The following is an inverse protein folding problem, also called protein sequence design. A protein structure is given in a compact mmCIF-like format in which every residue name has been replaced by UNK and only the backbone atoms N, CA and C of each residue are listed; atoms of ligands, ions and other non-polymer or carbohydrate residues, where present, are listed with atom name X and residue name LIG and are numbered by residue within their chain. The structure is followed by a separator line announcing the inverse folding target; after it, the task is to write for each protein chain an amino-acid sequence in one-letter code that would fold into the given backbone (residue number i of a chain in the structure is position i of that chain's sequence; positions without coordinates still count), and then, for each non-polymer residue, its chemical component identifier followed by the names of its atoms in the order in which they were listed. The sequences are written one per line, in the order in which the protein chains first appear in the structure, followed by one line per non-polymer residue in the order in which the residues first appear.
data_IF_751899064495
#
_entry.id   IF_751899064495
#
_cell.length_a   1.000
_cell.length_b   1.000
_cell.length_c   1.000
_cell.angle_alpha   90.00
_cell.angle_beta   90.00
_cell.angle_gamma   90.00
#
_symmetry.space_group_name_H-M   'P 1'
#
loop_
_entity.id
_entity.type
_entity.pdbx_description
1 polymer ?
#
# COMPACT_ATOMS: atom_id res chain seq x y z
N UNK A 1 -9.91 -57.74 -15.26
CA UNK A 1 -10.82 -57.07 -14.94
C UNK A 1 -10.27 -56.30 -13.42
N UNK A 2 -10.48 -55.20 -13.51
CA UNK A 2 -10.72 -53.49 -13.13
C UNK A 2 -9.74 -53.02 -12.87
N UNK A 3 -9.07 -51.73 -13.70
CA UNK A 3 -8.82 -50.65 -12.91
C UNK A 3 -9.58 -50.15 -12.89
N UNK A 4 -9.73 -49.27 -11.67
CA UNK A 4 -10.29 -48.40 -10.88
C UNK A 4 -9.70 -46.92 -10.47
N UNK A 5 -9.81 -45.92 -11.39
CA UNK A 5 -9.11 -45.04 -11.67
C UNK A 5 -8.87 -43.51 -10.14
N UNK A 6 -7.92 -43.00 -10.17
CA UNK A 6 -7.86 -42.39 -8.97
C UNK A 6 -8.81 -40.70 -9.41
N UNK A 7 -9.40 -40.60 -8.29
CA UNK A 7 -10.26 -39.15 -8.34
C UNK A 7 -9.44 -37.89 -7.63
N UNK A 8 -8.57 -37.27 -8.86
CA UNK A 8 -8.47 -35.95 -8.65
C UNK A 8 -9.64 -35.03 -8.67
N UNK A 9 -9.95 -34.20 -7.99
CA UNK A 9 -10.65 -33.44 -8.05
C UNK A 9 -9.95 -32.14 -8.10
N UNK A 10 -10.10 -31.11 -9.20
CA UNK A 10 -9.52 -30.01 -9.35
C UNK A 10 -10.54 -28.68 -8.81
N UNK A 11 -10.61 -28.86 -7.83
CA UNK A 11 -10.60 -27.20 -7.18
C UNK A 11 -10.82 -26.27 -8.15
N UNK A 12 -11.77 -26.10 -8.57
CA UNK A 12 -12.41 -24.64 -9.32
C UNK A 12 -12.16 -23.34 -8.42
N UNK A 13 -10.79 -22.93 -8.89
CA UNK A 13 -10.84 -21.40 -8.44
C UNK A 13 -11.80 -20.12 -8.99
N UNK A 14 -12.94 -19.71 -8.03
CA UNK A 14 -13.90 -18.92 -7.86
C UNK A 14 -13.22 -17.74 -8.98
N UNK A 15 -14.03 -17.40 -9.81
CA UNK A 15 -13.90 -15.90 -10.31
C UNK A 15 -13.95 -14.85 -9.80
N UNK A 16 -13.17 -13.74 -9.59
CA UNK A 16 -13.69 -12.55 -8.85
C UNK A 16 -14.47 -12.04 -9.46
N UNK A 17 -15.30 -11.53 -8.44
CA UNK A 17 -16.37 -10.74 -9.19
C UNK A 17 -16.00 -9.55 -10.34
N UNK A 18 -16.38 -9.34 -11.38
CA UNK A 18 -16.22 -8.46 -12.37
C UNK A 18 -15.89 -6.84 -11.37
N UNK A 19 -15.07 -6.01 -12.36
CA UNK A 19 -14.43 -4.61 -11.72
C UNK A 19 -15.80 -3.66 -12.18
N UNK A 20 -15.89 -2.81 -11.35
CA UNK A 20 -17.17 -2.03 -11.56
C UNK A 20 -16.90 -1.23 -12.98
N UNK A 21 -17.88 -0.51 -13.46
CA UNK A 21 -16.83 0.55 -14.68
C UNK A 21 -16.60 1.50 -14.00
N UNK A 22 -15.48 2.27 -15.21
CA UNK A 22 -14.65 3.35 -14.55
C UNK A 22 -15.42 4.43 -13.61
N UNK A 23 -16.15 5.03 -14.82
CA UNK A 23 -16.94 5.99 -14.33
C UNK A 23 -17.99 6.12 -12.73
N UNK A 24 -18.21 4.81 -12.25
CA UNK A 24 -18.50 4.59 -11.17
C UNK A 24 -18.02 5.19 -9.82
N UNK A 25 -18.22 5.72 -8.65
CA UNK A 25 -17.63 5.73 -7.29
C UNK A 25 -16.69 4.43 -7.17
N UNK A 26 -15.42 4.76 -6.86
CA UNK A 26 -14.22 3.95 -6.41
C UNK A 26 -15.06 2.69 -5.12
N UNK A 27 -14.60 1.53 -5.25
CA UNK A 27 -14.50 0.53 -4.11
C UNK A 27 -13.97 0.74 -2.82
N UNK A 28 -13.76 0.00 -1.85
CA UNK A 28 -13.00 0.15 -1.04
C UNK A 28 -11.01 -0.26 -1.77
N UNK A 29 -11.50 -1.04 -2.43
CA UNK A 29 -10.39 -1.59 -2.91
C UNK A 29 -9.61 -0.37 -4.14
N UNK A 30 -10.41 -0.06 -5.12
CA UNK A 30 -9.93 0.90 -6.08
C UNK A 30 -9.48 2.06 -5.14
N UNK A 31 -10.39 2.67 -3.96
CA UNK A 31 -9.69 3.33 -3.26
C UNK A 31 -8.40 3.57 -2.41
N UNK A 32 -8.61 2.42 -1.81
CA UNK A 32 -6.81 1.88 -1.10
C UNK A 32 -6.03 1.91 -2.15
N UNK A 33 -5.75 0.78 -3.80
CA UNK A 33 -4.82 1.20 -4.48
C UNK A 33 -4.81 3.04 -5.16
N UNK A 34 -5.58 3.43 -5.09
CA UNK A 34 -5.13 5.21 -5.81
C UNK A 34 -4.76 6.01 -4.38
N UNK A 35 -5.41 5.73 -3.14
CA UNK A 35 -4.51 6.05 -1.99
C UNK A 35 -2.83 5.99 -1.82
N UNK A 36 -2.75 5.00 -1.63
CA UNK A 36 -1.53 4.34 -1.76
C UNK A 36 -0.41 4.66 -2.80
N UNK A 37 -0.86 5.05 -3.85
CA UNK A 37 -0.36 5.59 -5.12
C UNK A 37 0.06 6.69 -4.94
N UNK A 38 -0.88 7.58 -3.93
CA UNK A 38 -1.00 9.05 -3.94
C UNK A 38 0.07 9.10 -2.46
N UNK A 39 0.39 8.43 -1.56
CA UNK A 39 1.01 8.15 -0.53
C UNK A 39 2.30 8.28 -0.81
N UNK A 40 2.44 6.93 -1.70
CA UNK A 40 4.15 6.43 -1.76
C UNK A 40 4.45 7.30 -2.87
N UNK A 41 4.00 7.82 -3.91
CA UNK A 41 4.55 9.13 -4.61
C UNK A 41 4.75 10.46 -3.71
N UNK A 42 4.27 10.65 -3.01
CA UNK A 42 4.71 11.78 -1.64
C UNK A 42 5.93 11.47 -1.11
N UNK A 43 5.67 10.32 -0.80
CA UNK A 43 7.01 9.46 -0.29
C UNK A 43 8.26 9.67 -1.24
N UNK A 44 8.53 9.52 -2.24
CA UNK A 44 9.26 9.02 -3.22
C UNK A 44 9.83 10.80 -3.60
N UNK A 45 8.94 11.34 -3.67
CA UNK A 45 9.65 13.05 -3.86
C UNK A 45 9.65 14.02 -3.01
N UNK A 46 9.75 13.31 -1.59
CA UNK A 46 10.15 13.53 -0.42
C UNK A 46 11.53 14.04 0.00
N UNK A 47 12.04 15.49 0.22
CA UNK A 47 13.42 15.74 0.41
C UNK A 47 13.93 14.62 1.24
N UNK A 48 15.67 14.90 0.66
CA UNK A 48 16.94 14.08 1.71
C UNK A 48 16.85 14.06 2.80
N UNK A 49 16.69 15.83 3.10
CA UNK A 49 16.63 16.23 4.36
C UNK A 49 15.88 17.61 4.06
N UNK A 50 14.70 17.06 4.89
CA UNK A 50 13.40 18.09 4.80
C UNK A 50 14.02 19.10 5.68
N UNK A 51 13.51 19.91 5.61
CA UNK A 51 12.99 21.20 6.61
C UNK A 51 12.11 20.56 7.65
N UNK A 52 12.35 21.16 9.04
CA UNK A 52 11.46 20.90 10.50
C UNK A 52 10.32 21.24 10.29
N UNK A 53 9.91 22.25 9.31
CA UNK A 53 8.22 22.86 8.85
C UNK A 53 7.55 21.54 8.53
N UNK A 54 8.52 20.99 7.17
CA UNK A 54 7.71 20.16 6.64
C UNK A 54 7.73 18.77 6.83
N UNK A 55 8.79 18.33 7.89
CA UNK A 55 8.34 17.17 9.05
C UNK A 55 7.12 17.46 9.69
N UNK A 56 6.80 18.57 10.39
CA UNK A 56 6.16 19.11 11.52
C UNK A 56 4.47 18.66 9.97
N UNK A 57 4.59 19.48 9.26
CA UNK A 57 3.45 19.57 8.08
C UNK A 57 2.83 17.75 7.40
N UNK A 58 3.71 17.25 7.42
CA UNK A 58 3.95 15.77 6.75
C UNK A 58 3.15 14.74 8.22
N UNK A 59 3.62 14.70 9.22
CA UNK A 59 3.39 14.14 10.34
C UNK A 59 1.87 14.77 10.43
N UNK A 60 1.71 15.79 10.40
CA UNK A 60 -0.43 16.51 10.63
C UNK A 60 -1.15 16.52 9.11
N UNK A 61 -0.93 15.94 8.18
CA UNK A 61 -1.00 15.47 6.47
C UNK A 61 -1.60 14.34 7.19
N UNK A 62 -0.82 12.78 7.67
CA UNK A 62 -0.84 12.13 7.49
C UNK A 62 -2.11 11.02 8.76
N UNK A 63 -1.98 12.35 9.80
CA UNK A 63 -2.81 11.98 11.04
C UNK A 63 -4.69 12.44 10.52
N UNK A 64 -4.46 13.59 9.79
CA UNK A 64 -5.56 14.35 8.73
C UNK A 64 -5.76 13.51 7.98
N UNK A 65 -4.88 12.73 7.12
CA UNK A 65 -5.41 11.85 6.05
C UNK A 65 -6.19 10.35 6.94
N UNK A 66 -5.57 10.19 7.97
CA UNK A 66 -5.94 8.99 8.59
C UNK A 66 -7.27 8.99 9.14
N UNK A 67 -7.83 10.88 9.53
CA UNK A 67 -9.51 11.28 10.14
C UNK A 67 -9.84 11.15 8.67
N UNK A 68 -10.01 11.79 7.82
CA UNK A 68 -10.76 12.13 7.18
C UNK A 68 -10.61 10.34 5.84
N UNK A 69 -9.86 9.64 5.64
CA UNK A 69 -9.90 8.61 5.07
C UNK A 69 -11.54 7.69 4.84
N UNK A 70 -12.19 8.06 3.53
CA UNK A 70 -13.89 7.72 3.65
C UNK A 70 -14.26 6.29 3.95
N UNK A 71 -12.92 5.31 4.20
CA UNK A 71 -13.81 3.70 4.45
C UNK A 71 -13.17 4.30 6.46
N UNK A 72 -14.48 4.01 6.97
CA UNK A 72 -13.95 4.30 7.97
C UNK A 72 -13.79 3.48 9.02
N UNK A 73 -13.85 2.48 8.84
CA UNK A 73 -13.06 0.82 9.17
C UNK A 73 -11.20 1.02 8.89
N UNK A 74 -11.31 1.59 7.98
CA UNK A 74 -9.63 1.47 7.38
C UNK A 74 -8.92 2.67 8.32
N UNK A 75 -9.77 3.85 8.42
CA UNK A 75 -9.34 4.86 8.76
C UNK A 75 -9.00 4.56 10.51
N UNK A 76 -9.79 3.95 11.31
CA UNK A 76 -9.86 3.61 12.76
C UNK A 76 -8.81 2.51 12.78
N UNK A 77 -8.68 1.35 11.83
CA UNK A 77 -7.22 0.88 12.36
C UNK A 77 -5.79 1.38 11.67
N UNK A 78 -6.18 2.46 10.72
CA UNK A 78 -4.76 3.15 10.45
C UNK A 78 -4.37 3.93 11.54
N UNK A 79 -5.52 4.58 12.06
CA UNK A 79 -4.98 5.91 13.69
C UNK A 79 -4.87 4.90 14.44
N UNK A 80 -5.32 3.70 14.94
CA UNK A 80 -4.68 2.63 15.82
C UNK A 80 -3.54 2.13 15.84
N UNK A 81 -2.99 1.81 14.25
CA UNK A 81 -1.65 1.70 13.84
C UNK A 81 -0.24 2.69 14.34
N UNK A 82 -0.53 3.87 13.75
CA UNK A 82 -0.10 5.00 14.16
C UNK A 82 -0.05 5.36 15.51
N UNK A 83 -0.87 5.04 16.29
CA UNK A 83 -0.25 5.26 18.02
C UNK A 83 1.05 4.41 18.42
N UNK A 84 1.25 3.52 17.77
CA UNK A 84 2.18 2.71 18.33
C UNK A 84 3.64 2.83 16.83
N UNK A 85 3.08 3.53 15.92
CA UNK A 85 4.43 3.53 15.05
C UNK A 85 4.22 4.55 14.34
N UNK A 86 4.55 5.47 15.11
CA UNK A 86 4.85 7.06 15.02
C UNK A 86 5.65 7.34 13.18
N UNK A 87 5.02 8.24 12.42
CA UNK A 87 5.65 8.18 11.07
C UNK A 87 7.28 9.29 11.24
N UNK A 88 7.91 8.19 10.17
CA UNK A 88 9.59 8.35 10.75
C UNK A 88 9.68 9.77 9.13
N UNK A 89 9.42 11.39 9.32
CA UNK A 89 9.49 11.99 8.22
C UNK A 89 11.06 12.39 8.88
N UNK A 90 11.74 12.61 9.05
CA UNK A 90 13.20 13.07 9.00
C UNK A 90 13.98 12.85 8.02
N UNK A 91 13.57 11.87 7.06
CA UNK A 91 14.43 12.42 5.71
C UNK A 91 13.59 11.34 4.68
N UNK A 92 13.74 11.40 3.41
CA UNK A 92 12.89 10.34 2.03
C UNK A 92 13.43 9.33 2.60
N UNK A 93 14.26 8.39 2.84
CA UNK A 93 14.66 7.45 3.44
C UNK A 93 14.15 6.78 4.15
N UNK A 94 13.96 6.98 5.65
CA UNK A 94 12.98 6.74 6.28
C UNK A 94 11.63 6.92 6.46
N UNK A 95 10.82 7.83 5.53
CA UNK A 95 9.79 7.75 5.23
C UNK A 95 9.17 6.72 4.26
N UNK A 96 10.09 6.44 3.23
CA UNK A 96 9.76 5.30 2.58
C UNK A 96 10.16 4.12 2.89
N UNK A 97 10.58 3.69 4.12
CA UNK A 97 10.40 2.54 5.04
C UNK A 97 9.52 2.83 6.23
N UNK A 98 8.79 3.68 6.61
CA UNK A 98 7.90 3.50 7.44
C UNK A 98 6.69 3.56 6.66
N UNK A 99 6.61 4.83 5.38
CA UNK A 99 5.32 4.31 4.33
C UNK A 99 4.84 2.69 3.88
N UNK A 100 6.18 1.98 4.09
CA UNK A 100 6.28 0.71 3.21
C UNK A 100 5.97 -0.44 4.38
N UNK A 101 5.99 0.01 5.35
CA UNK A 101 5.85 -0.56 6.76
C UNK A 101 4.02 -0.96 7.19
N UNK A 102 3.49 0.65 6.77
CA UNK A 102 2.41 0.43 7.26
C UNK A 102 1.96 -0.28 5.76
N UNK A 103 1.65 0.22 4.86
CA UNK A 103 0.92 -0.50 3.46
C UNK A 103 1.70 -2.06 3.85
N UNK A 104 2.33 -2.55 4.35
CA UNK A 104 2.46 -4.15 4.59
C UNK A 104 2.12 -4.51 5.95
N UNK A 105 1.89 -3.59 6.77
CA UNK A 105 0.31 -3.85 8.26
C UNK A 105 -0.67 -4.22 7.48
N UNK A 106 -1.21 -3.59 6.68
CA UNK A 106 -2.56 -3.53 5.57
C UNK A 106 -2.24 -5.04 4.93
N UNK A 107 -1.41 -5.32 4.64
CA UNK A 107 -0.83 -6.28 3.25
C UNK A 107 -1.53 -7.73 4.27
N UNK A 108 -0.39 -7.75 5.30
CA UNK A 108 -0.80 -9.01 6.39
C UNK A 108 -1.80 -8.83 7.09
N UNK A 109 -2.57 -8.32 7.44
CA UNK A 109 -4.05 -7.90 7.79
C UNK A 109 -4.98 -8.70 6.64
N UNK A 110 -4.88 -8.75 5.26
CA UNK A 110 -5.56 -8.96 4.37
C UNK A 110 -5.38 -10.05 3.78
N UNK A 111 -4.47 -10.80 4.47
CA UNK A 111 -3.99 -12.05 3.84
C UNK A 111 -2.99 -12.02 2.55
N UNK A 112 -2.77 -10.75 2.17
CA UNK A 112 -1.63 -10.17 1.11
C UNK A 112 -0.43 -10.68 1.66
N UNK A 113 0.85 -11.09 0.53
CA UNK A 113 2.14 -11.06 1.00
C UNK A 113 2.67 -9.76 0.94
N UNK A 114 3.60 -9.90 2.19
CA UNK A 114 4.38 -8.49 2.12
C UNK A 114 5.40 -7.98 0.70
N UNK A 115 5.30 -6.75 0.99
CA UNK A 115 6.35 -6.33 -0.06
C UNK A 115 7.59 -6.35 0.62
N UNK A 116 8.75 -6.17 -0.38
CA UNK A 116 10.16 -6.36 0.49
C UNK A 116 10.31 -4.50 0.18
N UNK A 117 10.51 -3.98 1.34
CA UNK A 117 11.04 -2.75 1.51
C UNK A 117 12.07 -2.12 1.15
N UNK A 118 12.90 -3.15 0.62
CA UNK A 118 14.14 -2.67 0.34
C UNK A 118 13.98 -2.31 -1.45
N UNK A 119 13.02 -2.52 -1.84
CA UNK A 119 12.74 -2.40 -3.11
C UNK A 119 11.41 -1.15 -3.34
N UNK A 120 10.89 -0.62 -2.15
CA UNK A 120 10.06 0.29 -2.34
C UNK A 120 10.78 2.19 -3.68
N UNK A 121 11.56 2.62 -2.95
CA UNK A 121 12.60 3.39 -4.20
C UNK A 121 12.78 2.47 -5.50
N UNK A 122 12.51 1.71 -6.27
CA UNK A 122 12.15 1.18 -7.53
C UNK A 122 10.92 1.02 -7.80
N UNK A 123 10.44 0.18 -7.22
CA UNK A 123 8.83 0.85 -7.54
C UNK A 123 7.73 2.25 -7.46
N UNK A 124 8.61 2.93 -7.21
CA UNK A 124 8.08 4.10 -6.59
C UNK A 124 8.62 5.61 -7.37
N UNK A 125 9.62 5.39 -7.32
CA UNK A 125 10.92 6.51 -7.80
C UNK A 125 11.01 6.32 -8.66
N UNK A 126 12.60 5.39 -9.04
CA UNK A 126 13.17 5.06 -10.05
C UNK A 126 13.02 4.30 -11.04
N UNK A 127 12.31 3.50 -10.88
CA UNK A 127 11.43 2.58 -11.80
C UNK A 127 12.53 0.56 -11.57
N UNK A 128 12.22 -0.41 -11.71
CA UNK A 128 13.29 -1.36 -11.38
C UNK A 128 14.53 -1.69 -12.73
N UNK A 129 15.46 -2.07 -11.99
CA UNK A 129 16.72 -2.06 -12.24
C UNK A 129 16.87 -2.68 -13.24
N UNK A 130 15.66 -3.90 -14.56
CA UNK A 130 15.45 -4.52 -15.38
C UNK A 130 15.44 -3.62 -16.37
N UNK A 131 15.02 -2.38 -16.74
CA UNK A 131 15.13 -1.28 -17.38
C UNK A 131 13.71 -1.79 -18.04
N UNK A 132 12.56 -2.21 -17.69
CA UNK A 132 10.89 -2.79 -17.95
C UNK A 132 10.48 -1.08 -17.66
N UNK A 133 10.93 0.05 -17.23
CA UNK A 133 10.27 0.89 -16.80
C UNK A 133 10.48 2.35 -17.62
N UNK A 134 11.80 1.72 -18.27
CA UNK A 134 12.79 2.95 -19.05
C UNK A 134 11.80 3.43 -20.33
N UNK A 135 11.34 4.61 -20.98
CA UNK A 135 10.62 4.96 -21.85
C UNK A 135 10.77 4.26 -23.46
#
# INVERSE_FOLDING_TARGET
MSALFALGGKKKRAALPPALPKDCPPDVAQLGRSSWTLLHSITATYPEKPEHSLQTETSAFLRTFGKLYPCWVCAEDFQEWMKVNTPRVSSRSEFGQWMCEAHNAVNVKLGKKEFDCGKWEERWRTGWKDGRCDP
#
